data_IF_465140952810
#
_entry.id   IF_465140952810
#
_cell.length_a   1.000
_cell.length_b   1.000
_cell.length_c   1.000
_cell.angle_alpha   90.00
_cell.angle_beta   90.00
_cell.angle_gamma   90.00
#
_symmetry.space_group_name_H-M   'P 1'
#
loop_
_entity.id
_entity.type
_entity.pdbx_description
1 polymer ?
#
# COMPACT_ATOMS: atom_id res chain seq x y z
N UNK A 1 -5.90 35.75 7.17
CA UNK A 1 -5.91 34.59 6.57
C UNK A 1 -4.81 34.51 4.88
N UNK A 2 -4.30 33.82 5.16
CA UNK A 2 -2.98 33.27 4.22
C UNK A 2 -3.69 32.23 3.11
N UNK A 3 -3.98 33.02 1.69
CA UNK A 3 -4.18 32.26 0.84
C UNK A 3 -3.23 30.96 0.44
N UNK A 4 -3.64 29.90 1.36
CA UNK A 4 -3.16 28.53 0.51
C UNK A 4 -3.25 28.27 -1.38
N UNK A 5 -2.66 28.95 -1.32
CA UNK A 5 -2.18 28.97 -3.24
C UNK A 5 -1.76 27.54 -3.31
N UNK A 6 -2.47 26.72 -4.29
CA UNK A 6 -2.33 25.76 -4.59
C UNK A 6 -1.42 24.61 -4.25
N UNK A 7 -1.65 23.97 -3.11
CA UNK A 7 0.13 23.21 -1.96
C UNK A 7 0.67 22.08 -3.19
N UNK A 8 0.32 22.19 -4.52
CA UNK A 8 0.50 20.89 -5.13
C UNK A 8 1.07 21.58 -6.63
N UNK A 9 2.68 20.96 -6.89
CA UNK A 9 3.02 20.59 -8.19
C UNK A 9 2.63 19.21 -8.78
N UNK A 10 1.75 18.70 -9.65
CA UNK A 10 1.67 17.46 -9.93
C UNK A 10 2.55 17.12 -10.82
N UNK A 11 3.56 16.26 -10.50
CA UNK A 11 4.64 15.48 -11.68
C UNK A 11 4.21 13.89 -11.68
N UNK A 12 3.49 13.49 -12.50
CA UNK A 12 2.90 11.97 -12.46
C UNK A 12 4.48 10.86 -13.00
N UNK A 13 5.34 11.85 -13.83
CA UNK A 13 7.10 11.79 -14.02
C UNK A 13 8.04 11.08 -13.07
N UNK A 14 7.98 12.01 -11.96
CA UNK A 14 8.85 12.02 -11.34
C UNK A 14 8.21 11.08 -10.26
N UNK A 15 7.14 10.81 -9.70
CA UNK A 15 6.24 9.76 -9.16
C UNK A 15 6.79 8.31 -9.36
N UNK A 16 6.70 8.25 -11.19
CA UNK A 16 7.26 6.85 -11.74
C UNK A 16 8.62 6.96 -11.87
N UNK A 17 9.84 7.65 -11.90
CA UNK A 17 10.90 7.41 -11.91
C UNK A 17 11.28 6.63 -10.14
N UNK A 18 10.30 7.39 -9.15
CA UNK A 18 10.79 7.03 -8.01
C UNK A 18 10.05 5.75 -7.67
N UNK A 19 9.11 5.16 -8.11
CA UNK A 19 8.65 3.76 -7.82
C UNK A 19 9.39 2.94 -8.87
N UNK A 20 10.48 3.38 -9.60
CA UNK A 20 11.56 2.12 -10.29
C UNK A 20 12.47 2.37 -9.36
N UNK A 21 12.50 3.45 -8.99
CA UNK A 21 14.04 3.66 -8.00
C UNK A 21 13.63 2.75 -6.75
N UNK A 22 12.56 3.18 -6.44
CA UNK A 22 11.94 1.94 -4.84
C UNK A 22 12.36 0.46 -5.50
N UNK A 23 11.76 -0.19 -6.52
CA UNK A 23 11.61 -1.42 -7.01
C UNK A 23 13.35 -1.79 -7.56
N UNK A 24 14.02 -0.96 -8.27
CA UNK A 24 15.29 -1.19 -8.69
C UNK A 24 16.60 -1.82 -7.79
N UNK A 25 16.30 -0.89 -6.82
CA UNK A 25 17.21 -0.72 -5.74
C UNK A 25 17.02 -2.03 -5.02
N UNK A 26 16.60 -2.66 -4.90
CA UNK A 26 16.22 -3.96 -3.83
C UNK A 26 17.73 -5.11 -4.46
N UNK A 27 18.50 -5.22 -3.13
CA UNK A 27 19.54 -5.87 -3.19
C UNK A 27 19.44 -7.07 -4.41
N UNK A 28 20.87 -6.63 -5.58
CA UNK A 28 20.74 -7.56 -6.63
C UNK A 28 20.84 -8.90 -5.94
N UNK A 29 20.42 -9.73 -7.06
CA UNK A 29 19.98 -10.87 -6.83
C UNK A 29 18.06 -11.44 -6.90
N UNK A 30 17.43 -10.62 -6.39
CA UNK A 30 16.16 -10.55 -6.74
C UNK A 30 15.55 -9.74 -7.49
N UNK A 31 15.94 -10.01 -8.61
CA UNK A 31 15.14 -9.30 -10.42
C UNK A 31 13.82 -10.48 -10.44
N UNK A 32 12.76 -9.83 -9.83
CA UNK A 32 11.44 -10.43 -9.70
C UNK A 32 10.83 -9.23 -10.70
N UNK A 33 10.08 -9.96 -11.63
CA UNK A 33 9.06 -8.84 -12.08
C UNK A 33 8.55 -7.51 -11.20
N UNK A 34 8.93 -6.56 -11.12
CA UNK A 34 8.57 -5.95 -9.90
C UNK A 34 6.87 -5.04 -9.96
N UNK A 35 6.91 -4.97 -11.55
CA UNK A 35 5.55 -4.60 -11.60
C UNK A 35 4.52 -5.79 -12.11
N UNK A 36 3.54 -6.31 -11.48
CA UNK A 36 2.46 -6.77 -12.41
C UNK A 36 1.25 -5.83 -12.76
N UNK A 37 1.03 -6.11 -14.16
CA UNK A 37 -0.47 -5.25 -14.89
C UNK A 37 -1.69 -6.21 -14.60
N UNK A 38 -2.90 -5.80 -13.97
CA UNK A 38 -4.35 -6.46 -13.52
C UNK A 38 -4.95 -5.85 -14.41
N UNK A 39 -5.34 -5.98 -15.67
CA UNK A 39 -6.83 -5.70 -16.27
C UNK A 39 -7.79 -5.47 -15.55
N UNK A 40 -8.65 -5.16 -14.79
CA UNK A 40 -10.14 -4.81 -14.51
C UNK A 40 -10.87 -3.69 -14.93
N UNK A 41 -10.90 -3.62 -15.87
CA UNK A 41 -11.38 -2.46 -16.84
C UNK A 41 -13.08 -2.28 -17.06
N UNK A 42 -13.38 -3.97 -16.45
CA UNK A 42 -14.77 -4.01 -16.82
C UNK A 42 -15.86 -4.25 -15.05
N UNK A 43 -14.93 -4.11 -14.26
CA UNK A 43 -15.45 -4.09 -12.78
C UNK A 43 -14.99 -3.30 -12.10
N UNK A 44 -16.08 -2.96 -11.19
CA UNK A 44 -15.95 -1.48 -9.72
C UNK A 44 -15.45 -1.92 -8.84
N UNK A 45 -15.21 -3.52 -8.57
CA UNK A 45 -14.25 -4.13 -7.19
C UNK A 45 -13.72 -4.84 -8.48
N UNK A 46 -12.35 -5.15 -7.98
CA UNK A 46 -10.83 -6.12 -8.80
C UNK A 46 -10.61 -7.04 -7.44
N UNK A 47 -11.43 -7.76 -8.71
CA UNK A 47 -11.77 -9.75 -8.25
C UNK A 47 -10.28 -10.52 -8.49
N UNK A 48 -9.44 -10.63 -7.67
CA UNK A 48 -8.34 -11.41 -7.78
C UNK A 48 -8.09 -12.66 -6.96
N UNK A 49 -8.02 -13.85 -8.16
CA UNK A 49 -8.16 -15.32 -7.87
C UNK A 49 -6.83 -15.65 -6.69
N UNK A 50 -6.93 -16.43 -5.91
CA UNK A 50 -5.99 -16.34 -4.76
C UNK A 50 -4.82 -17.61 -5.82
N UNK A 51 -4.90 -18.55 -6.48
CA UNK A 51 -4.24 -18.83 -7.40
C UNK A 51 -3.25 -17.86 -7.62
N UNK A 52 -3.70 -16.78 -7.85
CA UNK A 52 -2.90 -15.76 -8.73
C UNK A 52 -1.00 -15.47 -7.67
N UNK A 53 -1.81 -15.16 -6.82
CA UNK A 53 -0.35 -15.28 -6.20
C UNK A 53 0.62 -16.68 -5.30
N UNK A 54 -0.67 -17.78 -4.77
CA UNK A 54 -0.26 -18.80 -4.42
C UNK A 54 -0.15 -20.13 -5.01
N UNK A 55 0.80 -21.20 -4.60
CA UNK A 55 0.38 -22.11 -5.15
C UNK A 55 -0.70 -23.03 -4.82
N UNK A 56 -1.52 -24.07 -5.29
CA UNK A 56 -2.02 -24.92 -4.49
C UNK A 56 -1.01 -26.41 -4.10
N UNK A 57 -1.26 -26.30 -2.64
CA UNK A 57 -0.80 -27.80 -2.40
C UNK A 57 -0.95 -28.83 -2.66
N UNK A 58 -2.24 -28.98 -3.55
CA UNK A 58 -2.72 -30.54 -3.63
C UNK A 58 -1.91 -31.10 -5.19
N UNK A 59 -1.48 -30.59 -6.38
CA UNK A 59 -0.70 -30.79 -6.83
C UNK A 59 0.66 -31.06 -7.70
N UNK A 60 1.20 -32.13 -7.36
CA UNK A 60 2.64 -32.82 -7.41
C UNK A 60 3.07 -32.69 -8.95
N UNK A 61 2.58 -32.17 -10.21
CA UNK A 61 3.00 -32.21 -10.91
C UNK A 61 2.60 -30.48 -11.50
N UNK A 62 3.87 -30.08 -12.03
CA UNK A 62 4.95 -29.12 -12.56
C UNK A 62 3.49 -28.05 -13.38
N UNK A 63 3.09 -26.98 -12.36
CA UNK A 63 2.90 -25.65 -12.98
C UNK A 63 3.38 -24.59 -11.54
N UNK A 64 3.24 -23.29 -12.04
CA UNK A 64 4.37 -22.36 -11.35
C UNK A 64 4.02 -22.18 -10.06
N UNK A 65 5.26 -21.33 -10.03
CA UNK A 65 4.75 -21.50 -8.14
C UNK A 65 4.28 -19.76 -8.20
N UNK A 66 3.04 -19.71 -7.02
CA UNK A 66 2.15 -18.25 -7.19
C UNK A 66 3.10 -17.49 -7.12
N UNK A 67 3.23 -16.30 -8.01
CA UNK A 67 3.88 -15.37 -7.97
C UNK A 67 4.50 -14.39 -6.91
N UNK A 68 3.46 -14.86 -5.72
CA UNK A 68 4.02 -13.68 -4.01
C UNK A 68 4.22 -14.75 -3.44
N UNK A 69 4.34 -16.22 -3.20
CA UNK A 69 4.81 -17.27 -2.59
C UNK A 69 6.24 -17.67 -2.66
N UNK A 70 6.53 -17.26 -4.18
CA UNK A 70 7.81 -17.30 -4.45
C UNK A 70 8.63 -16.09 -3.97
N UNK A 71 8.37 -15.17 -3.22
CA UNK A 71 8.73 -14.19 -2.80
C UNK A 71 9.89 -14.34 -1.55
N UNK A 72 10.90 -13.72 -1.89
CA UNK A 72 11.87 -13.74 -0.26
C UNK A 72 10.93 -13.01 0.86
N UNK A 73 11.55 -13.66 1.93
CA UNK A 73 10.67 -12.72 2.74
C UNK A 73 11.41 -11.55 3.34
N UNK A 74 10.89 -10.58 3.62
CA UNK A 74 10.61 -9.62 3.93
C UNK A 74 11.29 -7.92 2.76
N UNK A 75 10.39 -8.60 1.76
CA UNK A 75 10.25 -8.71 0.17
C UNK A 75 9.05 -7.72 0.26
N UNK A 76 9.18 -6.57 -1.02
CA UNK A 76 7.51 -6.03 -1.56
C UNK A 76 7.74 -6.36 -3.23
N UNK A 77 6.33 -6.24 -3.76
CA UNK A 77 5.83 -5.75 -4.98
C UNK A 77 5.18 -4.80 -5.18
N UNK A 78 5.33 -3.91 -6.55
CA UNK A 78 3.86 -3.04 -6.69
C UNK A 78 2.78 -3.93 -7.52
N UNK A 79 1.86 -3.65 -7.59
CA UNK A 79 0.72 -4.44 -8.35
C UNK A 79 0.48 -3.02 -8.84
N UNK A 80 0.10 -2.81 -10.46
CA UNK A 80 -0.46 -1.95 -10.83
C UNK A 80 -1.73 -2.83 -11.54
N UNK A 81 -2.94 -2.10 -11.04
CA UNK A 81 -4.13 -2.16 -11.37
C UNK A 81 -4.71 -1.38 -12.66
N UNK A 82 -5.32 -1.48 -13.61
CA UNK A 82 -6.11 -0.78 -14.68
C UNK A 82 -7.51 -1.28 -14.13
N UNK A 83 -7.86 0.52 -13.38
CA UNK A 83 -9.22 -0.12 -13.48
C UNK A 83 -10.68 0.31 -14.69
N UNK A 84 -11.44 0.42 -14.62
CA UNK A 84 -12.65 0.92 -16.08
C UNK A 84 -12.57 2.42 -15.42
N UNK A 85 -12.45 3.06 -16.95
CA UNK A 85 -12.08 4.29 -17.14
C UNK A 85 -10.94 5.09 -17.23
N UNK A 86 -9.64 3.98 -17.56
CA UNK A 86 -8.18 4.55 -17.16
C UNK A 86 -7.87 4.80 -16.22
N UNK A 87 -8.62 4.82 -14.72
CA UNK A 87 -7.92 5.14 -13.44
C UNK A 87 -7.15 3.81 -12.98
N UNK A 88 -5.64 4.55 -13.13
CA UNK A 88 -4.61 3.55 -12.36
C UNK A 88 -4.79 3.10 -10.66
N UNK A 89 -4.76 2.34 -10.22
CA UNK A 89 -5.07 1.70 -9.07
C UNK A 89 -3.27 0.84 -8.61
N UNK A 90 -3.12 1.30 -7.53
CA UNK A 90 -1.62 0.85 -7.14
C UNK A 90 -1.98 0.18 -6.05
N UNK A 91 -1.41 -1.44 -5.59
CA UNK A 91 -1.37 -2.25 -4.69
C UNK A 91 -0.12 -2.50 -4.06
N UNK A 92 0.47 -2.03 -2.83
CA UNK A 92 1.70 -3.23 -2.67
C UNK A 92 1.74 -4.35 -1.73
N UNK A 93 2.05 -5.24 -2.73
CA UNK A 93 2.50 -6.67 -2.03
C UNK A 93 3.34 -6.74 -1.24
N UNK A 94 3.61 -7.65 -0.05
CA UNK A 94 4.49 -7.44 0.95
C UNK A 94 4.65 -8.98 1.60
N UNK A 95 5.98 -9.37 1.36
CA UNK A 95 5.30 -11.06 2.87
C UNK A 95 6.97 -10.64 3.51
N UNK A 96 6.11 -10.73 4.57
CA UNK A 96 7.70 -10.51 5.87
C UNK A 96 6.67 -11.66 7.28
N UNK A 97 7.90 -12.06 7.71
CA UNK A 97 7.65 -13.08 9.11
C UNK A 97 7.08 -12.87 9.78
N UNK A 98 6.29 -10.96 9.84
CA UNK A 98 5.56 -10.98 10.89
C UNK A 98 4.13 -10.70 10.84
N UNK A 99 3.56 -11.01 9.34
CA UNK A 99 2.28 -11.22 8.95
C UNK A 99 1.77 -12.67 9.69
N UNK A 100 1.01 -12.74 10.16
CA UNK A 100 0.42 -13.91 11.13
C UNK A 100 -0.81 -13.84 10.32
N UNK A 101 -1.60 -13.34 9.63
CA UNK A 101 -3.28 -13.37 9.61
C UNK A 101 -3.39 -14.60 8.29
N UNK A 102 -2.37 -15.32 7.39
CA UNK A 102 -2.30 -16.51 7.05
C UNK A 102 -0.79 -16.91 6.75
N UNK A 103 -1.49 -18.07 6.58
CA UNK A 103 0.23 -19.42 6.44
C UNK A 103 1.08 -19.02 5.49
N UNK A 104 1.00 -18.17 4.58
CA UNK A 104 1.54 -17.57 3.37
C UNK A 104 2.97 -16.66 3.80
N UNK A 105 2.38 -15.63 5.09
CA UNK A 105 3.18 -14.53 5.36
C UNK A 105 2.80 -13.36 4.46
N UNK A 106 1.53 -13.40 3.63
CA UNK A 106 1.72 -12.19 2.37
C UNK A 106 0.48 -11.43 2.76
N UNK A 107 0.66 -9.83 2.83
CA UNK A 107 -0.42 -9.14 2.66
C UNK A 107 -0.16 -8.08 1.60
N UNK A 108 -1.44 -7.54 1.07
CA UNK A 108 -1.61 -6.53 0.33
C UNK A 108 -2.08 -5.07 0.84
N UNK A 109 -1.52 -4.08 0.58
CA UNK A 109 -1.76 -2.82 1.18
C UNK A 109 -2.64 -2.14 -0.09
N UNK A 110 -4.06 -1.63 0.65
CA UNK A 110 -5.02 -1.05 -0.12
C UNK A 110 -5.36 0.67 0.88
N UNK A 111 -4.69 1.61 0.46
CA UNK A 111 -5.45 3.14 0.88
C UNK A 111 -6.97 2.99 1.32
N UNK A 112 -7.76 2.56 0.22
CA UNK A 112 -8.90 2.46 0.63
C UNK A 112 -9.51 2.24 1.88
N UNK A 113 -8.56 1.35 2.37
CA UNK A 113 -8.84 0.58 3.49
C UNK A 113 -9.64 -0.72 3.17
N UNK A 114 -10.08 -1.36 4.27
CA UNK A 114 -10.61 -2.99 4.32
C UNK A 114 -12.06 -3.42 4.36
N UNK A 115 -12.98 -1.46 4.40
CA UNK A 115 -14.60 -1.81 4.84
C UNK A 115 -15.12 -1.41 3.33
N UNK A 116 -15.79 -1.63 3.23
CA UNK A 116 -17.14 -1.36 2.24
C UNK A 116 -16.03 -0.28 0.70
N UNK A 117 -15.07 0.44 1.19
CA UNK A 117 -14.43 0.97 0.51
C UNK A 117 -12.99 0.03 -0.40
N UNK A 118 -12.93 -0.81 0.40
CA UNK A 118 -12.30 -2.06 -0.46
C UNK A 118 -12.07 -2.28 -1.75
N UNK A 119 -11.57 -1.76 -2.53
CA UNK A 119 -11.18 -1.78 -3.98
C UNK A 119 -11.08 -2.77 -4.33
N UNK A 120 -10.53 -3.66 -3.88
CA UNK A 120 -10.09 -5.31 -3.97
C UNK A 120 -10.97 -6.82 -3.48
N UNK A 121 -11.07 -7.84 -3.58
CA UNK A 121 -11.77 -8.66 -3.17
C UNK A 121 -10.89 -10.03 -4.17
N UNK A 122 -10.14 -10.88 -3.20
CA UNK A 122 -9.54 -11.79 -3.23
C UNK A 122 -10.49 -13.08 -2.80
N UNK A 123 -10.38 -13.93 -3.70
CA UNK A 123 -11.54 -15.04 -3.71
C UNK A 123 -10.54 -16.20 -4.03
N UNK A 124 -10.63 -17.17 -3.03
CA UNK A 124 -10.33 -18.58 -3.04
C UNK A 124 -10.84 -19.61 -4.03
N UNK A 125 -9.54 -19.94 -4.87
CA UNK A 125 -10.37 -20.65 -5.96
C UNK A 125 -9.15 -22.15 -6.42
N UNK A 126 -9.15 -22.43 -4.87
CA UNK A 126 -8.53 -23.75 -4.86
C UNK A 126 -9.23 -24.76 -4.87
N UNK A 127 -10.14 -24.65 -4.14
CA UNK A 127 -11.21 -25.94 -4.24
C UNK A 127 -12.28 -26.27 -5.06
N UNK A 128 -11.96 -26.11 -5.89
CA UNK A 128 -12.30 -26.65 -7.58
C UNK A 128 -13.85 -27.91 -7.29
N UNK A 129 -14.73 -27.77 -6.27
CA UNK A 129 -15.23 -28.79 -6.12
C UNK A 129 -16.78 -28.69 -6.56
N UNK A 130 -16.94 -27.49 -7.29
CA UNK A 130 -18.09 -27.28 -7.52
C UNK A 130 -18.59 -26.52 -6.50
N UNK A 131 -17.49 -25.82 -5.39
CA UNK A 131 -17.95 -25.09 -4.51
C UNK A 131 -17.63 -23.29 -5.02
N UNK A 132 -18.22 -22.73 -4.60
CA UNK A 132 -18.35 -21.48 -4.97
C UNK A 132 -17.04 -20.65 -4.38
N UNK A 133 -16.31 -19.98 -5.05
CA UNK A 133 -14.99 -19.07 -4.51
C UNK A 133 -15.25 -18.52 -3.00
N UNK A 134 -14.35 -18.77 -2.20
CA UNK A 134 -14.56 -18.27 -0.71
C UNK A 134 -13.42 -16.77 -0.55
N UNK A 135 -14.32 -15.77 -0.45
CA UNK A 135 -13.85 -14.61 0.03
C UNK A 135 -12.88 -14.42 1.11
N UNK A 136 -11.67 -14.30 0.84
CA UNK A 136 -9.98 -14.30 2.02
C UNK A 136 -9.53 -13.19 2.03
N UNK A 137 -10.31 -11.91 1.28
CA UNK A 137 -9.76 -10.56 1.56
C UNK A 137 -9.12 -9.94 2.75
N UNK A 138 -9.67 -10.37 3.89
CA UNK A 138 -9.72 -10.06 5.22
C UNK A 138 -8.15 -10.10 5.80
N UNK A 139 -8.32 -11.82 5.41
CA UNK A 139 -6.49 -12.27 5.63
C UNK A 139 -5.49 -11.68 5.34
N UNK A 140 -5.62 -10.88 3.84
CA UNK A 140 -4.30 -10.48 2.53
C UNK A 140 -4.36 -9.19 2.71
N UNK A 141 -4.99 -8.59 3.77
CA UNK A 141 -5.32 -7.06 3.49
C UNK A 141 -4.89 -6.18 5.21
N UNK A 142 -4.61 -7.58 6.10
CA UNK A 142 -3.89 -6.58 7.27
C UNK A 142 -3.13 -6.01 7.68
N UNK A 143 -2.22 -5.28 6.58
CA UNK A 143 -1.88 -4.11 6.89
C UNK A 143 -2.17 -3.18 6.28
N UNK A 144 -3.14 -3.26 5.81
CA UNK A 144 -4.68 -2.03 5.27
C UNK A 144 -5.19 -1.66 6.48
N UNK A 145 -5.47 0.06 6.37
CA UNK A 145 -6.17 0.22 7.53
C UNK A 145 -7.50 0.34 7.32
N UNK A 146 -8.26 -0.10 8.45
CA UNK A 146 -9.55 -0.22 8.37
C UNK A 146 -10.81 0.21 7.66
N UNK A 147 -10.30 1.98 7.90
CA UNK A 147 -11.02 3.10 6.63
C UNK A 147 -10.32 3.32 5.57
N UNK A 148 -10.84 3.77 4.53
CA UNK A 148 -10.46 4.63 3.95
C UNK A 148 -9.28 6.16 4.22
N UNK A 149 -8.30 5.74 4.23
CA UNK A 149 -7.07 6.77 4.14
C UNK A 149 -7.06 8.08 3.20
N UNK A 150 -7.46 7.41 1.66
CA UNK A 150 -7.36 7.96 0.44
C UNK A 150 -8.72 8.63 0.56
N UNK A 151 -8.48 10.06 1.34
CA UNK A 151 -9.99 10.75 0.63
C UNK A 151 -10.45 12.11 1.42
N UNK A 152 -10.78 13.20 0.32
CA UNK A 152 -10.70 14.20 0.83
C UNK A 152 -11.21 15.15 -0.61
N UNK A 153 -11.56 16.26 -1.08
CA UNK A 153 -11.41 16.58 -2.12
C UNK A 153 -10.06 16.90 -2.77
N UNK A 154 -10.08 16.73 -4.38
CA UNK A 154 -8.78 17.12 -5.19
C UNK A 154 -8.06 18.39 -4.97
N UNK A 155 -8.69 19.18 -3.96
CA UNK A 155 -8.34 20.34 -3.60
C UNK A 155 -7.24 20.28 -2.35
N UNK A 156 -7.40 18.88 -1.47
CA UNK A 156 -6.66 18.87 -0.36
C UNK A 156 -5.95 17.19 -0.45
N UNK A 157 -6.32 16.39 -1.47
CA UNK A 157 -5.63 15.19 -1.37
C UNK A 157 -4.70 14.85 -2.47
N UNK A 158 -3.31 15.54 -2.71
CA UNK A 158 -2.61 14.97 -3.68
C UNK A 158 -2.05 13.37 -3.71
N UNK A 159 -2.68 12.83 -2.99
CA UNK A 159 -2.18 11.64 -2.95
C UNK A 159 -2.87 10.23 -3.65
N UNK A 160 -3.57 9.57 -4.84
CA UNK A 160 -3.15 8.88 -6.12
C UNK A 160 -2.19 7.66 -4.90
N UNK A 161 -3.33 6.55 -5.32
CA UNK A 161 -3.03 5.24 -4.36
C UNK A 161 -1.63 5.27 -4.65
N UNK A 162 -0.88 5.28 -5.48
CA UNK A 162 0.79 5.33 -5.51
C UNK A 162 1.80 6.33 -4.55
N UNK A 163 1.02 7.21 -3.95
CA UNK A 163 1.94 7.88 -2.89
C UNK A 163 1.77 6.95 -1.51
N UNK A 164 0.54 6.81 -1.37
CA UNK A 164 0.21 5.53 -0.38
C UNK A 164 0.88 4.42 -0.56
N UNK A 165 1.47 3.78 -1.91
CA UNK A 165 2.08 2.56 -2.07
C UNK A 165 3.64 3.34 -1.84
N UNK A 166 4.64 4.49 -2.13
CA UNK A 166 5.72 4.51 -1.42
C UNK A 166 5.92 5.16 -0.02
N UNK A 167 4.53 5.47 0.25
CA UNK A 167 4.62 5.31 2.14
C UNK A 167 4.93 4.43 2.53
N UNK A 168 4.09 3.30 2.13
CA UNK A 168 4.20 2.12 2.66
C UNK A 168 5.25 1.69 2.24
N UNK A 169 6.52 1.00 1.11
CA UNK A 169 7.49 1.11 0.92
C UNK A 169 8.38 1.30 1.62
N UNK A 170 8.74 2.58 1.47
CA UNK A 170 10.00 3.37 2.58
C UNK A 170 9.51 3.14 3.72
N UNK A 171 8.33 3.03 5.02
CA UNK A 171 7.96 2.60 5.71
C UNK A 171 8.06 1.13 6.04
N UNK A 172 8.24 0.66 5.25
CA UNK A 172 8.75 -1.61 5.26
C UNK A 172 10.51 -1.08 4.98
N UNK A 173 11.00 -0.53 3.90
CA UNK A 173 12.13 -0.84 3.99
C UNK A 173 13.39 -0.50 5.09
N UNK A 174 12.63 0.79 5.66
CA UNK A 174 13.46 1.69 6.70
C UNK A 174 13.20 0.84 7.97
N UNK A 175 12.16 0.32 8.33
CA UNK A 175 11.53 -0.42 9.69
C UNK A 175 11.90 -2.13 9.30
N UNK A 176 12.08 -2.84 8.39
CA UNK A 176 12.32 -4.38 8.15
C UNK A 176 13.15 -4.57 8.95
N UNK A 177 13.48 -5.77 9.81
CA UNK A 177 13.92 -6.31 10.17
C UNK A 177 14.29 -7.98 10.12
N UNK A 178 15.06 -8.62 10.52
CA UNK A 178 14.87 -10.57 10.30
C UNK A 178 13.96 -10.88 10.45
N UNK A 179 13.25 -10.41 11.78
CA UNK A 179 11.59 -10.98 12.39
C UNK A 179 10.94 -9.99 11.64
N UNK A 180 10.65 -9.22 11.28
CA UNK A 180 9.95 -8.47 10.43
C UNK A 180 8.56 -7.18 11.60
N UNK A 181 8.79 -7.95 13.06
CA UNK A 181 8.05 -7.50 14.07
C UNK A 181 8.35 -6.02 13.98
N UNK A 182 9.31 -5.48 13.86
CA UNK A 182 9.57 -3.30 14.03
C UNK A 182 8.44 -2.97 13.16
N UNK A 183 9.04 -3.34 11.78
CA UNK A 183 8.23 -2.83 10.37
C UNK A 183 6.94 -2.74 10.83
N UNK A 184 6.43 -3.66 11.17
CA UNK A 184 4.76 -4.29 11.65
C UNK A 184 4.03 -3.04 12.74
N UNK A 185 5.03 -3.03 13.51
CA UNK A 185 4.44 -2.08 15.02
C UNK A 185 5.05 -1.06 14.75
N UNK A 186 5.87 -0.74 13.84
CA UNK A 186 5.89 0.73 13.41
C UNK A 186 4.77 1.71 12.17
N UNK A 187 4.46 0.24 11.63
CA UNK A 187 3.20 0.52 10.38
C UNK A 187 1.90 0.75 10.88
N UNK A 188 1.45 0.02 12.02
CA UNK A 188 0.34 0.11 12.63
C UNK A 188 0.13 1.33 13.16
N UNK A 189 0.81 1.81 13.67
CA UNK A 189 0.94 3.16 14.94
C UNK A 189 0.86 4.29 13.68
N UNK A 190 2.05 3.93 12.42
CA UNK A 190 1.48 4.52 11.42
C UNK A 190 -0.08 5.11 10.42
N UNK A 191 -0.49 3.90 10.23
CA UNK A 191 -1.92 3.58 9.83
C UNK A 191 -3.15 4.20 10.75
N UNK A 192 -2.49 4.16 12.35
CA UNK A 192 -3.06 4.78 13.41
C UNK A 192 -3.06 6.47 13.12
N UNK A 193 -2.45 6.97 12.95
CA UNK A 193 -2.16 8.36 12.42
C UNK A 193 -2.44 8.69 11.75
N UNK A 194 -2.25 8.21 10.82
CA UNK A 194 -2.89 8.33 9.07
C UNK A 194 -4.37 8.25 9.01
N UNK A 195 -5.17 7.71 9.71
CA UNK A 195 -6.42 7.42 10.02
C UNK A 195 -7.15 8.72 10.40
N UNK A 196 -6.30 9.71 10.91
CA UNK A 196 -7.10 10.42 12.03
C UNK A 196 -7.64 11.88 11.22
N UNK A 197 -8.83 11.65 11.56
CA UNK A 197 -9.57 13.06 10.39
C UNK A 197 -9.19 14.40 10.76
N UNK A 198 -8.91 15.14 9.69
CA UNK A 198 -8.61 16.37 10.16
C UNK A 198 -9.76 17.49 10.11
N UNK A 199 -10.54 17.29 9.21
CA UNK A 199 -11.73 17.80 8.72
C UNK A 199 -12.63 16.84 7.48
N UNK A 200 -14.02 16.83 7.92
CA UNK A 200 -14.94 16.30 6.77
C UNK A 200 -14.79 16.23 4.97
N UNK A 201 -13.96 17.90 4.93
CA UNK A 201 -13.52 18.28 3.78
C UNK A 201 -12.19 17.86 3.35
N UNK A 202 -11.30 18.22 4.02
CA UNK A 202 -9.50 18.17 4.01
C UNK A 202 -9.50 16.98 3.97
N UNK A 203 -9.76 15.72 4.51
CA UNK A 203 -9.62 14.54 4.48
C UNK A 203 -9.09 14.41 6.12
N UNK A 204 -7.89 13.74 6.07
CA UNK A 204 -7.13 12.99 7.48
C UNK A 204 -5.38 13.24 7.04
N UNK A 205 -4.78 13.12 8.27
CA UNK A 205 -3.46 13.16 8.50
C UNK A 205 -2.92 12.61 7.19
N UNK A 206 -3.34 10.91 7.10
CA UNK A 206 -2.72 10.38 5.71
C UNK A 206 -2.36 11.48 4.62
N UNK A 207 -3.86 12.09 4.55
CA UNK A 207 -3.44 12.99 3.14
C UNK A 207 -2.86 14.37 3.16
N UNK A 208 -2.45 14.88 4.65
CA UNK A 208 -1.11 15.38 4.45
C UNK A 208 -0.03 14.70 4.94
N UNK A 209 0.37 13.45 5.02
CA UNK A 209 1.33 13.02 5.00
C UNK A 209 1.51 12.56 3.29
N UNK A 210 0.75 12.14 2.91
CA UNK A 210 0.85 12.01 1.25
C UNK A 210 1.46 13.35 0.08
N UNK A 211 0.24 14.61 0.72
CA UNK A 211 1.01 15.81 -0.01
C UNK A 211 2.24 16.45 0.02
N UNK A 212 3.12 15.73 1.74
CA UNK A 212 4.51 16.38 1.79
C UNK A 212 5.03 15.08 0.99
N UNK A 213 4.90 14.44 1.01
CA UNK A 213 5.39 13.00 0.42
C UNK A 213 5.77 13.47 -1.13
N UNK A 214 4.88 13.81 -1.73
CA UNK A 214 4.52 14.19 -2.98
C UNK A 214 5.56 15.25 -3.65
N UNK A 215 5.72 16.23 -2.56
CA UNK A 215 6.38 17.60 -2.42
C UNK A 215 7.63 17.07 -2.13
N UNK A 216 8.04 16.60 -1.36
CA UNK A 216 9.65 15.81 -1.59
C UNK A 216 9.86 14.86 -2.65
N UNK A 217 9.24 14.20 -3.30
CA UNK A 217 9.22 13.52 -4.70
C UNK A 217 9.39 14.60 -5.94
N UNK A 218 8.81 15.46 -5.95
CA UNK A 218 8.97 16.67 -6.99
C UNK A 218 9.85 17.53 -6.62
N UNK A 219 10.55 17.91 -5.73
CA UNK A 219 11.70 18.84 -5.76
C UNK A 219 12.78 18.33 -5.03
N UNK A 220 13.06 17.08 -4.93
CA UNK A 220 14.35 16.55 -4.46
C UNK A 220 14.98 16.09 -5.68
N UNK A 221 15.88 16.03 -6.03
CA UNK A 221 16.84 15.81 -7.00
C UNK A 221 17.55 14.82 -7.00
N UNK A 222 17.77 13.78 -6.24
CA UNK A 222 18.23 12.42 -6.00
C UNK A 222 16.86 11.37 -5.35
N UNK A 223 16.65 10.82 -6.04
CA UNK A 223 15.95 9.32 -5.32
C UNK A 223 16.07 8.63 -3.89
N UNK A 224 17.00 8.73 -3.94
CA UNK A 224 18.06 8.05 -2.37
C UNK A 224 17.89 9.40 -1.10
N UNK A 225 17.76 10.70 -1.67
CA UNK A 225 17.73 11.79 -0.83
C UNK A 225 16.14 11.89 -0.65
N UNK A 226 15.65 11.37 -1.22
CA UNK A 226 14.15 11.88 -1.53
C UNK A 226 13.51 10.68 -0.40
N UNK A 227 13.93 9.22 -0.49
CA UNK A 227 13.56 8.03 0.23
C UNK A 227 14.22 8.94 1.67
N UNK A 228 15.31 9.18 1.99
CA UNK A 228 15.72 9.66 3.53
C UNK A 228 15.01 10.48 4.08
N UNK A 229 14.37 11.68 3.39
CA UNK A 229 13.43 12.67 3.72
C UNK A 229 11.61 11.96 3.69
N UNK A 230 11.29 10.85 3.04
CA UNK A 230 10.15 10.30 3.39
C UNK A 230 10.22 9.71 4.50
N UNK A 231 11.04 9.21 4.91
CA UNK A 231 11.32 8.39 5.95
C UNK A 231 11.42 9.72 6.98
N UNK A 232 12.58 10.36 7.32
CA UNK A 232 11.83 11.43 8.51
C UNK A 232 10.73 12.36 8.27
N UNK A 233 10.12 12.18 7.25
CA UNK A 233 8.52 12.58 7.79
C UNK A 233 7.92 11.58 8.20
N UNK A 234 7.81 10.20 7.69
CA UNK A 234 7.50 9.38 8.14
C UNK A 234 7.68 9.43 10.00
N UNK A 235 8.71 9.53 9.87
CA UNK A 235 9.39 9.55 11.89
C UNK A 235 8.49 10.44 12.40
N UNK A 236 8.73 11.58 11.97
CA UNK A 236 8.25 12.66 12.79
C UNK A 236 6.33 12.21 12.89
N UNK A 237 5.83 11.79 11.80
CA UNK A 237 4.37 11.34 11.97
C UNK A 237 4.18 10.29 13.51
N UNK A 238 5.47 9.40 13.72
CA UNK A 238 5.38 8.68 14.62
C UNK A 238 5.88 9.25 16.07
N UNK A 239 6.48 10.58 16.25
CA UNK A 239 7.17 10.74 17.22
C UNK A 239 5.68 11.79 18.14
N UNK A 240 4.88 12.33 17.04
CA UNK A 240 3.74 13.29 17.59
C UNK A 240 2.95 12.39 19.10
N UNK A 241 3.05 12.90 20.55
CA UNK A 241 2.83 12.37 21.37
C UNK A 241 1.53 12.64 21.35
N UNK A 242 0.68 11.59 22.18
CA UNK A 242 -1.35 12.03 22.05
C UNK A 242 -1.29 13.16 22.87
N UNK A 243 -1.75 14.24 22.41
CA UNK A 243 -1.97 15.22 22.91
C UNK A 243 -3.52 14.87 23.17
N UNK A 244 -4.44 14.25 23.71
CA UNK A 244 -5.81 13.49 23.60
C UNK A 244 -6.79 14.60 24.45
N UNK A 245 -7.50 15.42 23.57
CA UNK A 245 -8.11 15.86 23.76
C UNK A 245 -9.08 16.57 22.53
N UNK A 246 -9.71 15.79 21.58
CA UNK A 246 -11.13 16.15 20.70
C UNK A 246 -11.76 15.16 20.86
N UNK A 247 -13.03 15.74 21.27
CA UNK A 247 -14.31 15.06 22.05
C UNK A 247 -15.19 14.87 21.15
N UNK A 248 -15.42 13.47 21.16
CA UNK A 248 -16.44 12.20 20.13
C UNK A 248 -17.71 13.19 20.26
N UNK A 249 -18.02 14.34 19.91
CA UNK A 249 -19.52 13.85 19.52
C UNK A 249 -19.94 13.81 18.57
N UNK A 250 -21.06 12.98 19.14
CA UNK A 250 -21.60 12.12 18.04
C UNK A 250 -22.30 12.60 16.47
#
# INVERSE_FOLDING_TARGET
MSSRAALFKKSADRNHEFERYLTSSEPVGQQFETAVTIDSTRAYVIVLPLSYFISDKSTTNRRLKGKADAMPFESFRIINIQHRGGNAHSLVLIKSRAIKSNMYNIAIFESNGRNGFCGIRILDDHHMDGSKPVNVTKAYTSISPEYNINYGSDACNPGYCGIYGIICVVAFRHYRSKTGTLWLSKWTKLLAHMSRCIDRNSGCMGVELAARVQEIVATTSSPACAEHEIAAAIRACLAVKRNDSCTLVL
#
